data_IF_372607337729
#
_entry.id   IF_372607337729
#
_cell.length_a   1.000
_cell.length_b   1.000
_cell.length_c   1.000
_cell.angle_alpha   90.00
_cell.angle_beta   90.00
_cell.angle_gamma   90.00
#
_symmetry.space_group_name_H-M   'P 1'
#
loop_
_entity.id
_entity.type
_entity.pdbx_description
1 polymer ?
#
# COMPACT_ATOMS: atom_id res chain seq x y z
N UNK A 1 21.66 -60.20 -48.04
CA UNK A 1 22.59 -59.99 -49.06
C UNK A 1 21.59 -58.69 -49.66
N UNK A 2 21.85 -57.52 -50.56
CA UNK A 2 23.21 -57.12 -49.84
C UNK A 2 22.83 -54.89 -49.90
N UNK A 3 23.44 -54.51 -49.50
CA UNK A 3 24.03 -53.15 -49.46
C UNK A 3 23.24 -52.05 -49.77
N UNK A 4 23.19 -50.49 -49.10
CA UNK A 4 23.95 -49.33 -49.86
C UNK A 4 22.55 -48.61 -50.47
N UNK A 5 23.04 -47.87 -50.99
CA UNK A 5 24.21 -46.39 -50.01
C UNK A 5 23.46 -44.63 -50.33
N UNK A 6 24.03 -43.70 -49.43
CA UNK A 6 23.76 -42.34 -49.92
C UNK A 6 24.13 -41.90 -50.85
N UNK A 7 23.76 -40.72 -51.72
CA UNK A 7 23.94 -39.76 -52.13
C UNK A 7 22.79 -38.66 -52.46
N UNK A 8 23.32 -37.27 -52.25
CA UNK A 8 23.83 -36.23 -52.89
C UNK A 8 24.31 -36.56 -54.57
N UNK A 9 23.56 -35.18 -55.17
CA UNK A 9 23.28 -33.42 -54.80
C UNK A 9 22.54 -32.80 -55.61
N UNK A 10 22.33 -31.62 -55.81
CA UNK A 10 22.55 -30.50 -56.67
C UNK A 10 21.11 -30.01 -57.38
N UNK A 11 21.28 -28.82 -57.69
CA UNK A 11 20.58 -27.80 -58.27
C UNK A 11 19.37 -27.95 -59.28
N UNK A 12 18.85 -27.53 -60.00
CA UNK A 12 18.95 -26.12 -60.25
C UNK A 12 17.67 -24.94 -59.96
N UNK A 13 17.56 -23.70 -60.20
CA UNK A 13 17.11 -22.42 -60.16
C UNK A 13 15.91 -22.43 -61.23
N UNK A 14 15.02 -21.97 -60.73
CA UNK A 14 14.02 -21.06 -61.33
C UNK A 14 13.64 -19.91 -60.51
N UNK A 15 14.04 -18.52 -61.12
CA UNK A 15 13.86 -17.16 -60.95
C UNK A 15 12.71 -16.87 -61.48
N UNK A 16 12.20 -15.94 -60.35
CA UNK A 16 11.25 -15.25 -61.16
C UNK A 16 11.01 -13.46 -60.47
N UNK A 17 11.33 -12.68 -61.00
CA UNK A 17 11.22 -11.04 -61.15
C UNK A 17 10.33 -10.68 -60.44
N UNK A 18 10.61 -9.23 -60.41
CA UNK A 18 9.08 -8.07 -60.33
C UNK A 18 8.24 -8.60 -59.19
N UNK A 19 8.24 -7.82 -58.03
CA UNK A 19 8.60 -5.78 -57.87
C UNK A 19 6.61 -5.46 -57.93
N UNK A 20 6.47 -4.93 -56.81
CA UNK A 20 5.65 -3.51 -56.58
C UNK A 20 6.21 -3.17 -55.06
N UNK A 21 6.54 -1.97 -54.99
CA UNK A 21 6.62 -1.15 -53.95
C UNK A 21 5.62 -0.02 -53.09
N UNK A 22 4.42 -1.15 -52.69
CA UNK A 22 3.82 -0.96 -51.49
C UNK A 22 3.74 -0.40 -50.15
N UNK A 23 4.04 1.37 -50.43
CA UNK A 23 4.05 2.26 -49.14
C UNK A 23 3.27 1.88 -48.65
N UNK A 24 3.10 2.69 -47.00
CA UNK A 24 2.02 2.53 -46.42
C UNK A 24 1.39 1.83 -45.21
N UNK A 25 1.03 1.92 -44.29
CA UNK A 25 1.21 3.11 -42.95
C UNK A 25 2.01 2.48 -41.85
N UNK A 26 3.13 3.77 -41.49
CA UNK A 26 3.17 3.50 -39.97
C UNK A 26 2.12 4.08 -39.55
N UNK A 27 1.98 3.39 -38.11
CA UNK A 27 0.99 4.01 -37.26
C UNK A 27 1.89 4.73 -35.85
N UNK A 28 2.78 5.34 -36.39
CA UNK A 28 3.45 5.94 -35.21
C UNK A 28 2.00 6.72 -34.35
N UNK A 29 1.90 7.21 -33.60
CA UNK A 29 1.00 8.00 -33.09
C UNK A 29 1.79 9.04 -32.04
N UNK A 30 2.30 10.02 -32.86
CA UNK A 30 2.58 11.44 -32.40
C UNK A 30 1.21 12.36 -31.78
N UNK A 31 1.09 12.33 -30.26
CA UNK A 31 0.23 13.87 -30.22
C UNK A 31 0.91 15.40 -30.79
N UNK A 32 -0.02 15.46 -32.05
CA UNK A 32 0.89 17.12 -32.16
C UNK A 32 0.03 18.50 -30.93
N UNK A 33 1.02 18.72 -29.89
CA UNK A 33 1.47 20.05 -29.13
C UNK A 33 0.60 21.68 -30.43
N UNK A 34 -0.43 21.93 -30.29
CA UNK A 34 -1.51 23.13 -30.72
C UNK A 34 -1.32 24.25 -29.68
N UNK A 35 -0.46 24.74 -30.45
CA UNK A 35 -0.47 26.15 -29.69
C UNK A 35 -1.06 27.38 -29.60
N UNK A 36 -2.23 28.14 -29.09
CA UNK A 36 -3.44 28.80 -29.59
C UNK A 36 -2.91 30.06 -28.71
N UNK A 37 -2.19 30.93 -29.07
CA UNK A 37 -2.28 32.33 -28.56
C UNK A 37 -3.24 33.60 -28.97
N UNK A 38 -3.75 33.67 -28.12
CA UNK A 38 -4.70 35.58 -28.52
C UNK A 38 -4.84 36.18 -26.82
N UNK A 39 -4.98 37.13 -26.98
CA UNK A 39 -4.75 38.10 -25.64
C UNK A 39 -5.39 39.46 -25.78
N UNK A 40 -6.28 38.51 -24.13
CA UNK A 40 -7.22 39.80 -23.68
C UNK A 40 -7.58 39.14 -21.99
N UNK A 41 -7.44 40.22 -20.52
CA UNK A 41 -8.18 41.56 -20.22
C UNK A 41 -9.16 41.89 -20.92
N UNK A 42 -10.26 41.91 -20.25
CA UNK A 42 -10.45 41.48 -18.83
C UNK A 42 -11.99 41.73 -18.00
N UNK A 43 -12.01 41.61 -16.70
CA UNK A 43 -11.97 42.59 -15.49
C UNK A 43 -12.62 41.74 -14.46
N UNK A 44 -12.91 42.50 -13.23
CA UNK A 44 -13.50 42.58 -12.01
C UNK A 44 -14.91 41.77 -11.93
N UNK A 45 -15.18 41.17 -10.97
CA UNK A 45 -16.94 41.55 -10.56
C UNK A 45 -17.14 40.66 -8.83
N UNK A 46 -17.45 42.14 -8.38
CA UNK A 46 -17.43 42.16 -6.72
C UNK A 46 -18.36 41.40 -6.34
N UNK A 47 -18.11 41.00 -5.05
CA UNK A 47 -18.46 40.48 -3.45
C UNK A 47 -20.09 40.75 -3.64
N UNK A 48 -21.31 40.21 -2.81
CA UNK A 48 -22.16 40.66 -2.60
C UNK A 48 -22.72 39.96 -1.59
N UNK A 49 -23.26 38.88 -0.44
CA UNK A 49 -23.45 38.76 0.94
C UNK A 49 -24.91 37.77 0.92
N UNK A 50 -24.63 37.06 1.66
CA UNK A 50 -25.87 36.31 2.52
C UNK A 50 -26.74 35.32 2.10
N UNK A 51 -27.73 34.33 2.57
CA UNK A 51 -27.02 33.89 4.08
C UNK A 51 -28.74 32.65 3.80
N UNK A 52 -27.84 31.57 4.22
CA UNK A 52 -28.38 30.67 5.19
C UNK A 52 -27.92 29.20 5.01
N UNK A 53 -26.93 28.93 6.15
CA UNK A 53 -27.48 28.44 7.71
C UNK A 53 -28.24 26.86 7.60
N UNK A 54 -27.51 25.80 7.60
CA UNK A 54 -27.72 24.36 7.65
C UNK A 54 -26.77 23.79 8.20
N UNK A 55 -26.77 23.92 10.18
CA UNK A 55 -25.51 23.49 10.70
C UNK A 55 -26.00 22.07 11.11
N UNK A 56 -24.93 21.14 11.07
CA UNK A 56 -24.69 19.77 11.57
C UNK A 56 -23.37 19.12 11.93
N UNK A 57 -23.08 19.17 13.58
CA UNK A 57 -21.73 18.33 13.90
C UNK A 57 -20.27 18.88 13.74
N UNK A 58 -20.31 19.87 14.54
CA UNK A 58 -18.49 20.15 15.04
C UNK A 58 -18.16 19.05 15.32
N UNK A 59 -17.54 18.31 14.41
CA UNK A 59 -15.99 17.61 15.18
C UNK A 59 -14.57 18.34 14.82
N UNK A 60 -14.22 18.77 15.82
CA UNK A 60 -13.49 20.15 15.63
C UNK A 60 -12.04 19.28 15.37
N UNK A 61 -11.41 18.80 14.06
CA UNK A 61 -10.29 18.93 14.11
C UNK A 61 -9.08 20.56 14.03
N UNK A 62 -8.67 20.93 14.44
CA UNK A 62 -7.91 21.75 14.52
C UNK A 62 -6.78 21.76 13.42
N UNK A 63 -6.69 22.76 12.63
CA UNK A 63 -5.28 23.00 11.85
C UNK A 63 -4.05 23.96 12.15
N UNK A 64 -3.95 23.11 12.58
CA UNK A 64 -2.22 24.26 13.08
C UNK A 64 -1.53 23.85 11.99
N UNK A 65 -1.77 24.83 11.34
CA UNK A 65 -0.59 24.81 10.27
C UNK A 65 0.18 26.24 11.10
N UNK A 66 1.40 25.36 11.45
CA UNK A 66 2.55 26.14 12.01
C UNK A 66 3.92 25.96 11.26
N UNK A 67 4.61 26.51 10.55
CA UNK A 67 5.66 26.75 9.37
C UNK A 67 7.10 25.93 10.14
N UNK A 68 7.46 25.58 9.38
CA UNK A 68 9.01 25.75 9.28
C UNK A 68 9.57 25.43 10.85
N UNK A 69 10.38 23.84 10.86
CA UNK A 69 11.52 23.58 11.29
C UNK A 69 11.94 22.39 10.80
N UNK A 70 13.15 22.46 9.74
CA UNK A 70 13.87 21.25 9.36
C UNK A 70 14.88 20.74 10.31
N UNK A 71 14.11 19.87 11.56
CA UNK A 71 15.27 19.27 12.26
C UNK A 71 15.29 18.46 11.66
N UNK A 72 16.47 17.91 11.28
CA UNK A 72 17.38 17.10 10.92
C UNK A 72 18.22 16.39 12.56
N UNK A 73 17.83 15.85 13.51
CA UNK A 73 18.11 15.06 14.43
C UNK A 73 17.29 14.42 15.62
N UNK A 74 17.86 13.20 15.92
CA UNK A 74 17.17 12.72 17.27
C UNK A 74 15.98 12.07 17.01
N UNK A 75 15.94 10.70 15.98
CA UNK A 75 14.98 9.55 16.84
C UNK A 75 14.53 9.53 18.19
N UNK A 76 14.01 10.60 18.44
CA UNK A 76 12.84 10.22 19.87
C UNK A 76 11.73 9.40 19.78
N UNK A 77 12.31 8.05 20.70
CA UNK A 77 11.92 6.85 20.78
C UNK A 77 10.79 7.51 21.57
N UNK A 78 9.72 7.50 21.50
CA UNK A 78 8.25 8.08 22.41
C UNK A 78 8.20 6.87 23.22
N UNK A 79 7.70 7.25 24.49
CA UNK A 79 7.44 5.95 25.83
C UNK A 79 6.20 5.45 25.36
N UNK A 80 6.48 4.52 23.92
CA UNK A 80 5.66 3.47 23.15
C UNK A 80 5.26 2.62 24.54
N UNK A 81 3.53 2.48 25.15
CA UNK A 81 3.01 1.53 25.68
C UNK A 81 3.47 0.64 25.71
N UNK A 82 4.05 0.14 26.66
CA UNK A 82 4.26 -1.28 26.28
C UNK A 82 3.64 -2.23 26.50
N UNK A 83 3.29 -2.57 25.50
CA UNK A 83 1.96 -3.63 25.04
C UNK A 83 2.58 -5.04 25.48
N UNK A 84 2.08 -5.48 26.34
CA UNK A 84 2.64 -7.44 26.55
C UNK A 84 2.28 -8.24 25.41
N UNK A 85 2.85 -9.00 25.02
CA UNK A 85 2.70 -9.90 23.56
C UNK A 85 1.24 -10.71 24.12
N UNK A 86 0.95 -10.87 24.92
CA UNK A 86 -0.23 -11.53 25.38
C UNK A 86 -1.44 -10.59 24.98
N UNK A 87 -1.31 -9.23 25.08
CA UNK A 87 -2.34 -8.40 25.10
C UNK A 87 -2.68 -8.05 23.37
N UNK A 88 -1.87 -8.14 22.72
CA UNK A 88 -1.69 -8.42 21.39
C UNK A 88 -2.28 -9.58 20.80
N UNK A 89 -2.27 -10.87 21.29
CA UNK A 89 -2.49 -12.11 21.19
C UNK A 89 -4.16 -12.13 21.45
N UNK A 90 -4.33 -11.49 22.57
CA UNK A 90 -5.89 -11.26 22.93
C UNK A 90 -6.31 -10.18 21.86
N UNK A 91 -5.88 -9.28 21.58
CA UNK A 91 -6.45 -8.06 20.72
C UNK A 91 -6.53 -8.66 18.84
N UNK A 92 -6.08 -10.30 18.84
CA UNK A 92 -6.05 -10.60 17.66
C UNK A 92 -6.02 -11.88 17.45
N UNK A 93 -7.83 -12.51 17.26
CA UNK A 93 -8.03 -13.86 17.59
C UNK A 93 -8.32 -14.24 15.89
N UNK A 94 -7.50 -13.62 14.86
CA UNK A 94 -7.85 -13.43 13.47
C UNK A 94 -6.25 -14.54 13.59
N UNK A 95 -5.61 -14.64 14.33
CA UNK A 95 -4.23 -15.70 14.07
C UNK A 95 -4.22 -16.59 14.63
N UNK A 96 -5.80 -17.32 15.55
CA UNK A 96 -6.10 -18.53 15.46
C UNK A 96 -6.98 -19.02 14.23
N UNK A 97 -8.29 -17.90 13.83
CA UNK A 97 -9.00 -18.37 13.28
C UNK A 97 -8.67 -18.50 11.23
N UNK A 98 -7.08 -18.08 10.88
CA UNK A 98 -6.67 -18.43 10.17
C UNK A 98 -5.91 -19.34 10.48
N UNK A 99 -5.72 -20.52 11.40
CA UNK A 99 -4.61 -20.93 11.75
C UNK A 99 -3.47 -20.67 11.94
N UNK A 100 -2.93 -19.64 12.61
CA UNK A 100 -1.53 -19.66 12.76
C UNK A 100 -1.21 -20.03 13.73
N UNK A 101 -0.06 -20.16 14.19
CA UNK A 101 0.73 -20.44 15.67
C UNK A 101 0.89 -19.23 16.48
N UNK A 102 0.58 -19.59 17.61
CA UNK A 102 0.09 -18.28 18.70
C UNK A 102 1.70 -18.18 18.86
N UNK A 103 1.99 -16.49 18.82
CA UNK A 103 3.69 -16.35 19.18
C UNK A 103 4.07 -16.11 20.71
N UNK A 104 5.13 -16.82 20.78
CA UNK A 104 5.66 -16.70 22.28
C UNK A 104 6.66 -15.85 22.64
N UNK A 105 7.23 -15.24 21.67
CA UNK A 105 8.01 -14.60 21.14
C UNK A 105 7.96 -13.14 20.39
N UNK A 106 8.62 -12.07 20.40
CA UNK A 106 8.47 -10.81 19.33
C UNK A 106 9.08 -11.47 18.10
N UNK A 107 10.13 -12.26 18.15
CA UNK A 107 10.36 -12.81 16.75
C UNK A 107 9.82 -13.85 16.09
N UNK A 108 8.51 -14.48 17.01
CA UNK A 108 8.00 -15.84 16.12
C UNK A 108 6.30 -14.76 15.77
N UNK A 109 6.28 -13.57 16.47
CA UNK A 109 5.35 -13.30 15.44
C UNK A 109 6.15 -12.17 14.17
N UNK A 110 7.01 -12.05 14.67
CA UNK A 110 8.08 -11.16 13.09
C UNK A 110 8.18 -12.26 11.68
N UNK A 111 8.61 -13.56 12.32
CA UNK A 111 8.01 -15.06 11.61
C UNK A 111 6.61 -14.86 10.60
N UNK A 112 5.73 -15.00 11.44
CA UNK A 112 4.56 -15.00 10.88
C UNK A 112 4.05 -13.64 10.20
N UNK A 113 4.64 -12.69 10.04
CA UNK A 113 4.31 -11.37 9.61
C UNK A 113 4.10 -11.61 8.06
N UNK A 114 5.41 -12.27 7.09
CA UNK A 114 5.28 -12.69 5.43
C UNK A 114 4.22 -13.17 5.57
N UNK A 115 3.43 -14.27 6.24
CA UNK A 115 2.73 -15.21 5.88
C UNK A 115 1.00 -14.26 6.47
N UNK A 116 1.08 -13.44 7.02
CA UNK A 116 0.01 -12.77 7.25
C UNK A 116 -0.04 -11.46 6.05
N UNK A 117 1.15 -11.27 5.56
CA UNK A 117 1.08 -10.48 4.13
C UNK A 117 0.34 -11.30 2.77
N UNK A 118 0.91 -11.97 2.85
CA UNK A 118 0.75 -12.98 1.87
C UNK A 118 -0.71 -13.40 1.70
N UNK A 119 -1.20 -13.57 3.11
CA UNK A 119 -2.75 -14.13 3.70
C UNK A 119 -4.15 -12.48 3.20
N UNK A 120 -3.24 -11.37 3.26
CA UNK A 120 -3.86 -9.94 3.25
C UNK A 120 -3.57 -9.23 1.92
N UNK A 121 -2.47 -10.20 0.99
CA UNK A 121 -2.21 -8.96 -0.23
C UNK A 121 -1.82 -7.99 0.47
N UNK A 122 -1.05 -7.88 1.11
CA UNK A 122 0.11 -7.20 1.60
C UNK A 122 1.48 -7.26 0.94
N UNK A 123 1.72 -6.30 -0.38
CA UNK A 123 2.94 -6.45 -1.07
C UNK A 123 4.56 -6.44 0.14
N UNK A 124 5.27 -7.28 -0.59
CA UNK A 124 6.87 -7.07 0.14
C UNK A 124 7.11 -5.67 0.12
N UNK A 125 6.95 -4.86 -0.63
CA UNK A 125 7.22 -3.67 -0.53
C UNK A 125 6.96 -2.79 0.38
N UNK A 126 5.42 -2.95 0.66
CA UNK A 126 4.65 -2.26 1.85
C UNK A 126 5.10 -2.84 3.42
N UNK A 127 5.98 -4.02 3.18
CA UNK A 127 6.18 -4.77 4.30
C UNK A 127 7.84 -3.82 4.90
N UNK A 128 8.09 -4.30 3.81
CA UNK A 128 9.69 -3.96 4.12
C UNK A 128 9.68 -2.20 4.30
N UNK A 129 8.93 -1.53 3.65
CA UNK A 129 9.16 0.08 3.69
C UNK A 129 8.56 0.34 4.86
N UNK A 130 7.53 -0.69 5.87
CA UNK A 130 7.04 -0.90 7.48
C UNK A 130 8.17 -0.76 8.21
N UNK A 131 9.11 -2.08 7.76
CA UNK A 131 10.19 -2.59 8.60
C UNK A 131 11.21 -1.54 9.22
N UNK A 132 11.78 -1.06 7.90
CA UNK A 132 12.85 0.66 7.59
C UNK A 132 12.58 1.23 8.46
N UNK A 133 11.08 1.60 8.52
CA UNK A 133 10.83 3.16 9.17
C UNK A 133 10.55 3.01 10.72
N UNK A 134 9.57 1.77 10.95
CA UNK A 134 8.78 1.75 12.37
C UNK A 134 9.83 0.19 13.31
N UNK A 135 10.65 -0.33 12.44
CA UNK A 135 11.25 -1.30 13.05
C UNK A 135 10.98 -2.72 12.80
N UNK A 136 11.36 -4.11 12.74
CA UNK A 136 10.91 -5.01 12.48
C UNK A 136 9.81 -5.19 13.75
N UNK A 137 9.92 -5.06 15.18
CA UNK A 137 8.77 -5.53 15.97
C UNK A 137 7.35 -4.73 15.39
N UNK A 138 7.56 -3.39 15.38
CA UNK A 138 6.50 -2.57 15.35
C UNK A 138 5.94 -2.95 13.93
N UNK A 139 6.50 -3.21 13.25
CA UNK A 139 5.83 -3.77 12.01
C UNK A 139 5.45 -4.89 11.67
N UNK A 140 5.94 -5.75 12.57
CA UNK A 140 5.15 -7.37 12.60
C UNK A 140 3.52 -6.81 13.75
N UNK A 141 3.82 -6.45 14.43
CA UNK A 141 2.62 -5.68 15.29
C UNK A 141 1.43 -4.98 14.49
N UNK A 142 1.77 -3.93 13.36
CA UNK A 142 0.89 -3.26 12.49
C UNK A 142 0.20 -3.96 11.17
N UNK A 143 1.20 -5.09 10.89
CA UNK A 143 0.84 -6.59 10.40
C UNK A 143 -0.36 -7.43 10.55
N UNK A 144 -0.21 -7.11 12.30
CA UNK A 144 -1.40 -8.53 12.77
C UNK A 144 -2.19 -7.12 13.06
N UNK A 145 -2.10 -6.28 13.43
CA UNK A 145 -3.66 -5.16 13.69
C UNK A 145 -4.28 -5.23 12.40
N UNK A 146 -3.22 -5.05 11.14
CA UNK A 146 -4.31 -5.17 10.04
C UNK A 146 -4.82 -6.29 9.78
N UNK A 147 -4.01 -7.54 9.94
CA UNK A 147 -4.82 -8.60 10.04
C UNK A 147 -6.32 -9.05 10.61
N UNK A 148 -6.32 -8.23 12.13
CA UNK A 148 -7.33 -8.46 12.66
C UNK A 148 -8.66 -7.59 11.83
N UNK A 149 -7.96 -6.12 11.80
CA UNK A 149 -9.31 -5.33 10.96
C UNK A 149 -9.75 -5.76 9.60
N UNK A 150 -9.05 -6.63 8.69
CA UNK A 150 -9.75 -7.28 6.92
C UNK A 150 -9.88 -8.21 7.72
N UNK A 151 -9.67 -9.29 9.00
CA UNK A 151 -10.58 -9.96 9.31
C UNK A 151 -12.26 -9.31 9.57
N UNK A 152 -12.34 -8.66 10.63
CA UNK A 152 -13.13 -7.94 10.36
C UNK A 152 -13.90 -7.17 9.83
N UNK A 153 -13.34 -7.03 8.25
CA UNK A 153 -14.03 -6.12 7.19
C UNK A 153 -13.98 -4.77 7.71
N UNK A 154 -13.03 -4.19 8.38
CA UNK A 154 -12.89 -3.24 8.87
C UNK A 154 -11.64 -2.04 7.66
N UNK A 155 -11.07 -2.80 6.85
CA UNK A 155 -9.88 -2.42 6.39
C UNK A 155 -10.13 -3.52 4.79
N UNK A 156 -10.41 -2.86 3.82
CA UNK A 156 -10.68 -3.16 2.23
C UNK A 156 -9.32 -3.17 1.50
N UNK A 157 -8.23 -2.30 2.00
CA UNK A 157 -7.17 -2.52 1.26
C UNK A 157 -6.18 -2.64 2.48
N UNK A 158 -5.28 -3.60 3.08
CA UNK A 158 -4.46 -3.99 3.86
C UNK A 158 -3.09 -3.38 3.64
N UNK A 159 -2.73 -3.26 2.02
CA UNK A 159 -1.67 -2.92 1.68
C UNK A 159 -1.71 -1.35 1.85
N UNK A 160 -2.36 -0.44 1.79
CA UNK A 160 -2.83 0.83 1.24
C UNK A 160 -2.97 1.04 3.22
N UNK A 161 -3.58 0.57 4.00
CA UNK A 161 -3.46 0.37 5.77
C UNK A 161 -2.00 0.52 5.94
N UNK A 162 -1.39 -0.19 6.21
CA UNK A 162 0.11 -0.82 6.66
C UNK A 162 0.81 0.36 5.85
N UNK A 163 0.92 1.14 4.72
CA UNK A 163 1.07 2.54 4.13
C UNK A 163 0.99 3.43 5.28
N UNK A 164 -0.55 3.65 4.75
CA UNK A 164 -0.91 4.84 6.07
C UNK A 164 -0.74 4.50 7.31
N UNK A 165 0.14 3.17 8.52
CA UNK A 165 0.55 3.06 9.26
C UNK A 165 1.96 3.49 9.23
N UNK A 166 2.76 3.22 8.64
CA UNK A 166 3.90 3.53 8.27
C UNK A 166 4.18 4.84 8.12
N UNK A 167 3.57 5.91 7.05
CA UNK A 167 3.23 7.44 6.73
C UNK A 167 3.54 7.99 8.60
N UNK A 168 2.05 7.49 9.06
CA UNK A 168 2.31 8.22 10.56
C UNK A 168 3.59 7.50 11.95
N UNK A 169 3.89 6.62 11.27
CA UNK A 169 5.07 6.02 11.88
C UNK A 169 6.47 7.20 11.94
N UNK A 170 6.37 7.76 10.51
CA UNK A 170 7.72 8.00 10.12
C UNK A 170 7.37 9.65 10.69
N UNK A 171 6.00 10.09 11.16
CA UNK A 171 5.21 11.36 11.74
C UNK A 171 5.39 11.43 12.99
N UNK A 172 5.49 10.12 13.76
CA UNK A 172 5.38 10.03 15.38
C UNK A 172 4.46 9.58 15.84
N UNK A 173 2.97 9.93 15.15
CA UNK A 173 1.71 9.36 15.26
C UNK A 173 1.03 8.51 14.91
N UNK A 174 1.37 7.46 14.94
CA UNK A 174 1.44 6.19 14.98
C UNK A 174 1.36 5.34 16.73
N UNK A 175 0.10 5.28 17.24
CA UNK A 175 -0.16 4.81 18.48
C UNK A 175 -0.67 3.23 18.32
N UNK A 176 0.00 2.54 18.00
CA UNK A 176 -0.22 0.54 18.04
C UNK A 176 -0.46 0.33 19.67
N UNK A 177 -0.51 0.66 20.73
CA UNK A 177 -0.76 0.21 21.67
C UNK A 177 -2.24 0.65 22.36
N UNK A 178 -2.71 1.99 21.55
CA UNK A 178 -4.25 2.39 21.61
C UNK A 178 -5.07 1.58 20.70
N UNK A 179 -4.37 1.19 19.89
CA UNK A 179 -5.15 -0.19 18.66
C UNK A 179 -5.45 -1.23 19.16
N UNK A 180 -4.14 -1.77 20.13
CA UNK A 180 -4.19 -2.96 20.64
C UNK A 180 -4.89 -3.17 21.76
N UNK A 181 -5.07 -2.37 22.91
CA UNK A 181 -5.83 -2.42 23.72
C UNK A 181 -7.15 -2.36 23.57
N UNK A 182 -7.22 -0.90 22.44
CA UNK A 182 -8.92 -1.47 21.92
C UNK A 182 -9.24 -2.24 21.31
N UNK A 183 -8.62 -2.81 20.67
CA UNK A 183 -8.86 -4.24 20.21
C UNK A 183 -8.94 -5.55 20.78
N UNK A 184 -8.43 -5.35 21.76
CA UNK A 184 -8.02 -6.62 23.46
C UNK A 184 -9.89 -6.56 23.98
N UNK A 185 -10.16 -5.11 24.37
CA UNK A 185 -11.32 -4.63 24.68
C UNK A 185 -12.60 -5.37 24.64
N UNK A 186 -12.48 -5.03 22.89
CA UNK A 186 -13.90 -5.16 22.04
C UNK A 186 -13.78 -6.76 22.09
N UNK A 187 -12.73 -8.00 21.64
CA UNK A 187 -13.22 -9.15 21.56
C UNK A 187 -13.10 -9.80 22.91
N UNK A 188 -13.20 -9.17 24.22
CA UNK A 188 -13.35 -9.46 25.23
C UNK A 188 -15.15 -9.45 25.42
N UNK A 189 -15.37 -8.16 24.97
CA UNK A 189 -16.97 -7.88 25.63
C UNK A 189 -17.38 -9.20 23.98
N UNK A 190 -17.11 -9.23 23.26
CA UNK A 190 -17.87 -10.48 22.15
C UNK A 190 -17.73 -11.76 22.36
N UNK A 191 -16.88 -11.92 23.39
CA UNK A 191 -16.59 -13.39 23.89
C UNK A 191 -17.46 -13.54 25.22
N UNK A 192 -18.32 -12.62 25.45
CA UNK A 192 -19.08 -12.63 26.89
C UNK A 192 -20.81 -12.73 26.42
N UNK A 193 -20.93 -12.81 24.82
CA UNK A 193 -22.20 -12.88 24.46
C UNK A 193 -22.50 -13.86 23.11
#
# INVERSE_FOLDING_TARGET
LPRRSESASETENTTCTYAENGMHKQITNPDPLEESNDNRRSADAEQFYLLEAGSASKRAYEPSLGGGLRQVNGRRRQPQALVALQDLVRAIPALKAYGFALPRSWADLARLAPQMCRLTGISDDARLRAIEQMGEQQAAVAIAVTLQKYDRQEVKSPGGYLRAMTDRATAGELHLARSIFGLAARNSMEALN
#
